data_IF_019304338372
#
_entry.id   IF_019304338372
#
_cell.length_a   1.000
_cell.length_b   1.000
_cell.length_c   1.000
_cell.angle_alpha   90.00
_cell.angle_beta   90.00
_cell.angle_gamma   90.00
#
_symmetry.space_group_name_H-M   'P 1'
#
loop_
_entity.id
_entity.type
_entity.pdbx_description
1 polymer ?
#
# COMPACT_ATOMS: atom_id res chain seq x y z
N UNK A 1 15.32 -10.67 -20.74
CA UNK A 1 15.00 -10.20 -19.63
C UNK A 1 14.16 -8.48 -19.49
N UNK A 2 13.52 -8.25 -19.66
CA UNK A 2 13.04 -6.86 -19.50
C UNK A 2 12.64 -6.24 -18.20
N UNK A 3 13.28 -5.87 -17.17
CA UNK A 3 12.67 -5.83 -15.80
C UNK A 3 11.63 -4.68 -16.38
N UNK A 4 10.50 -4.85 -16.08
CA UNK A 4 9.81 -3.91 -15.82
C UNK A 4 9.49 -3.30 -14.97
N UNK A 5 10.51 -1.74 -14.90
CA UNK A 5 10.33 -0.78 -13.51
C UNK A 5 9.08 -0.51 -14.06
N UNK A 6 7.83 -1.02 -13.00
CA UNK A 6 6.48 -0.72 -13.22
C UNK A 6 6.07 0.52 -12.07
N UNK A 7 6.12 1.87 -12.90
CA UNK A 7 5.44 3.09 -12.56
C UNK A 7 4.31 2.93 -11.89
N UNK A 8 3.78 2.12 -10.85
CA UNK A 8 2.35 2.17 -10.15
C UNK A 8 2.37 3.58 -9.43
N UNK A 9 1.11 4.08 -9.16
CA UNK A 9 0.89 5.06 -8.31
C UNK A 9 0.46 3.99 -6.40
N UNK A 10 1.48 4.59 -5.63
CA UNK A 10 0.70 4.31 -4.43
C UNK A 10 -0.23 5.41 -4.18
N UNK A 11 -1.78 4.86 -4.47
CA UNK A 11 -2.51 5.97 -3.98
C UNK A 11 -2.88 6.22 -2.53
N UNK A 12 -2.40 7.15 -2.05
CA UNK A 12 -2.34 7.83 -0.78
C UNK A 12 -2.58 8.71 -0.55
N UNK A 13 -3.05 9.69 -1.77
CA UNK A 13 -3.40 10.96 -1.90
C UNK A 13 -4.22 11.00 -3.68
N UNK A 14 -5.32 11.81 -3.20
CA UNK A 14 -6.98 12.44 -3.87
C UNK A 14 -6.39 13.87 -4.90
N UNK A 15 -7.01 13.52 -6.02
CA UNK A 15 -7.36 12.73 -7.11
C UNK A 15 -5.99 12.04 -7.84
N UNK A 16 -5.93 10.84 -8.28
CA UNK A 16 -5.04 10.14 -9.24
C UNK A 16 -5.49 10.51 -10.72
N UNK A 17 -5.08 11.31 -11.49
CA UNK A 17 -5.72 11.60 -12.80
C UNK A 17 -5.26 10.25 -13.19
N UNK A 18 -5.87 9.89 -14.55
CA UNK A 18 -6.11 8.87 -15.62
C UNK A 18 -5.89 9.50 -16.75
N UNK A 19 -4.98 9.40 -18.13
CA UNK A 19 -4.94 9.89 -19.32
C UNK A 19 -6.15 8.63 -19.88
N UNK A 20 -6.95 8.75 -20.69
CA UNK A 20 -7.75 7.66 -21.45
C UNK A 20 -7.57 6.66 -21.86
N UNK A 21 -6.04 7.40 -22.55
CA UNK A 21 -5.39 6.31 -23.72
C UNK A 21 -4.15 5.22 -22.87
N UNK A 22 -4.45 5.67 -21.56
CA UNK A 22 -3.14 5.11 -20.69
C UNK A 22 -3.71 3.75 -20.31
N UNK A 23 -2.72 2.87 -19.94
CA UNK A 23 -2.79 1.50 -19.55
C UNK A 23 -2.12 1.31 -18.49
N UNK A 24 -2.66 1.93 -17.01
CA UNK A 24 -1.76 2.20 -16.27
C UNK A 24 -1.82 1.36 -14.86
N UNK A 25 -0.97 0.96 -14.17
CA UNK A 25 -0.83 0.37 -13.17
C UNK A 25 -1.42 0.62 -11.76
N UNK A 26 -2.06 0.39 -10.64
CA UNK A 26 -2.61 0.68 -9.59
C UNK A 26 -2.36 0.05 -8.09
N UNK A 27 -2.09 0.61 -6.89
CA UNK A 27 -1.51 -0.15 -5.76
C UNK A 27 -2.37 0.21 -4.66
N UNK A 28 -2.97 -0.56 -3.67
CA UNK A 28 -3.30 -0.20 -2.11
C UNK A 28 -2.61 -0.92 -1.25
N UNK A 29 -2.21 -0.23 0.07
CA UNK A 29 -1.75 -0.96 0.97
C UNK A 29 -2.71 -0.97 1.70
N UNK A 30 -2.93 -2.10 2.55
CA UNK A 30 -3.73 -1.73 3.69
C UNK A 30 -3.22 -1.85 4.97
N UNK A 31 -2.08 -2.17 5.53
CA UNK A 31 -1.09 -2.11 6.56
C UNK A 31 0.68 -1.31 6.10
N UNK A 32 1.13 -0.86 6.54
CA UNK A 32 2.93 -0.57 6.02
C UNK A 32 3.55 -1.82 6.13
N UNK A 33 4.37 -1.68 4.94
CA UNK A 33 5.06 -2.90 4.93
C UNK A 33 6.27 -3.55 5.98
N UNK A 34 6.75 -4.60 6.24
CA UNK A 34 7.18 -4.90 7.22
C UNK A 34 8.97 -4.12 6.96
N UNK A 35 9.73 -4.37 8.12
CA UNK A 35 10.80 -3.50 7.74
C UNK A 35 11.75 -4.40 7.19
N UNK A 36 12.95 -4.06 6.07
CA UNK A 36 13.89 -4.67 5.65
C UNK A 36 15.39 -4.58 5.77
N UNK A 37 16.08 -5.00 5.48
CA UNK A 37 17.47 -4.85 5.16
C UNK A 37 17.79 -3.79 4.41
N UNK A 38 18.86 -3.63 4.67
CA UNK A 38 19.96 -2.79 3.46
C UNK A 38 19.16 -1.77 2.34
N UNK A 39 17.88 -1.06 3.46
CA UNK A 39 16.84 -0.96 2.11
C UNK A 39 16.56 1.03 2.44
N UNK A 40 16.69 1.39 1.43
CA UNK A 40 16.41 2.95 1.44
C UNK A 40 14.92 3.22 1.65
N UNK A 41 14.86 4.34 2.60
CA UNK A 41 13.71 4.51 3.43
C UNK A 41 13.11 6.31 3.01
N UNK A 42 12.40 6.72 2.26
CA UNK A 42 12.56 8.33 2.47
C UNK A 42 11.20 8.80 3.33
N UNK A 43 12.30 10.09 4.06
CA UNK A 43 11.84 11.04 5.28
C UNK A 43 10.46 10.98 4.97
N UNK A 44 9.36 11.17 6.11
CA UNK A 44 7.94 11.55 6.11
C UNK A 44 7.04 10.48 5.22
N UNK A 45 7.41 9.97 4.45
CA UNK A 45 6.66 9.04 3.29
C UNK A 45 6.89 7.66 3.72
N UNK A 46 8.15 6.98 4.16
CA UNK A 46 7.73 5.30 4.91
C UNK A 46 7.47 5.55 6.15
N UNK A 47 6.61 4.68 6.38
CA UNK A 47 5.96 4.12 7.75
C UNK A 47 6.25 2.10 7.41
N UNK A 48 7.11 1.79 8.22
CA UNK A 48 6.91 0.70 8.66
C UNK A 48 6.62 -0.32 9.45
N UNK A 49 6.43 -2.01 9.70
CA UNK A 49 5.90 -2.51 10.48
C UNK A 49 6.97 -3.31 10.86
N UNK A 50 7.43 -3.69 12.95
CA UNK A 50 8.84 -4.20 12.75
C UNK A 50 8.26 -5.52 12.42
N UNK A 51 9.39 -6.98 12.71
CA UNK A 51 9.07 -7.96 12.37
C UNK A 51 8.49 -8.74 13.56
N UNK A 52 8.54 -8.14 15.17
CA UNK A 52 7.75 -8.79 15.96
C UNK A 52 6.78 -7.27 16.45
N UNK A 53 5.53 -8.19 16.71
CA UNK A 53 4.42 -6.97 16.95
C UNK A 53 4.69 -6.29 18.55
N UNK A 54 5.26 -4.93 18.54
CA UNK A 54 5.49 -3.66 19.53
C UNK A 54 4.04 -3.16 20.10
N UNK A 55 2.89 -3.30 18.99
CA UNK A 55 1.80 -2.51 19.17
C UNK A 55 1.79 -1.08 18.56
N UNK A 56 3.19 -1.09 17.83
CA UNK A 56 3.68 0.68 17.06
C UNK A 56 3.82 0.59 15.65
N UNK A 57 3.93 1.28 14.76
CA UNK A 57 4.22 1.62 13.62
C UNK A 57 5.29 2.53 13.51
N UNK A 58 6.57 2.48 12.45
CA UNK A 58 7.84 3.36 12.75
C UNK A 58 7.74 4.35 11.44
N UNK A 59 7.51 5.48 11.87
CA UNK A 59 7.61 6.50 10.75
C UNK A 59 8.67 6.98 10.40
N UNK A 60 9.70 6.82 9.48
CA UNK A 60 10.31 7.68 8.60
C UNK A 60 10.72 8.95 9.52
N UNK A 61 11.41 9.66 10.21
CA UNK A 61 11.41 10.96 10.66
C UNK A 61 13.13 11.23 9.69
N UNK A 62 14.20 10.51 9.99
CA UNK A 62 15.25 10.96 9.09
C UNK A 62 15.64 10.08 7.58
N UNK A 63 15.52 10.12 7.00
CA UNK A 63 15.37 9.07 5.50
C UNK A 63 17.04 8.90 5.64
N UNK A 64 17.33 7.62 4.94
CA UNK A 64 18.87 6.73 4.61
C UNK A 64 18.43 5.55 4.37
N UNK A 65 19.78 4.62 4.15
CA UNK A 65 19.88 3.36 4.46
C UNK A 65 19.72 2.37 5.72
N UNK A 66 18.75 2.03 6.07
CA UNK A 66 18.41 0.87 6.95
C UNK A 66 20.10 -0.07 7.43
N UNK A 67 19.99 -0.20 8.74
CA UNK A 67 21.04 -1.52 9.03
C UNK A 67 21.16 -2.76 7.65
N UNK A 68 22.32 -3.16 7.38
CA UNK A 68 22.22 -4.00 6.25
C UNK A 68 22.13 -5.26 6.97
N UNK A 69 22.18 -5.68 8.03
CA UNK A 69 21.98 -7.17 8.45
C UNK A 69 21.51 -7.41 9.68
N UNK A 70 20.94 -6.49 10.52
CA UNK A 70 19.66 -7.00 11.85
C UNK A 70 18.92 -5.95 11.82
N UNK A 71 17.41 -5.94 12.05
CA UNK A 71 16.11 -5.49 12.22
C UNK A 71 16.98 -4.83 14.01
N UNK A 72 16.59 -3.40 13.88
CA UNK A 72 16.78 -2.58 15.25
C UNK A 72 15.95 -3.18 16.42
N UNK A 73 16.10 -3.28 17.51
CA UNK A 73 15.17 -3.55 18.79
C UNK A 73 14.13 -1.78 18.51
N UNK A 74 13.00 -1.88 17.96
CA UNK A 74 11.75 -1.08 18.03
C UNK A 74 11.48 -0.74 19.22
N UNK A 75 11.56 0.46 19.65
CA UNK A 75 10.98 0.64 20.83
C UNK A 75 9.23 0.28 21.30
N UNK A 76 8.74 0.56 22.24
CA UNK A 76 7.69 -0.16 22.45
C UNK A 76 6.57 1.39 23.43
N UNK A 77 7.11 2.54 23.32
CA UNK A 77 6.98 3.84 24.00
C UNK A 77 6.65 4.74 22.91
N UNK A 78 5.70 5.17 22.44
CA UNK A 78 5.10 6.21 22.25
C UNK A 78 5.90 7.49 21.72
N UNK A 79 6.16 7.96 20.59
CA UNK A 79 7.06 8.55 20.20
C UNK A 79 8.80 8.82 20.55
N UNK A 80 8.87 7.60 21.16
CA UNK A 80 10.56 7.56 21.04
C UNK A 80 11.32 7.31 19.91
N UNK A 81 12.38 7.37 19.45
CA UNK A 81 13.22 7.55 18.42
C UNK A 81 14.13 6.34 18.85
N UNK A 82 14.42 5.35 17.68
CA UNK A 82 15.57 4.77 17.16
C UNK A 82 16.37 4.98 16.14
N UNK A 83 17.75 4.59 15.75
CA UNK A 83 18.89 5.03 15.01
C UNK A 83 19.04 3.96 14.30
N UNK A 84 18.93 3.59 12.78
CA UNK A 84 19.06 1.82 12.22
C UNK A 84 19.63 2.26 11.03
N UNK A 85 20.41 1.95 11.19
CA UNK A 85 21.76 2.38 10.09
C UNK A 85 22.06 3.95 9.77
N UNK A 86 21.49 4.79 8.72
CA UNK A 86 21.51 5.56 8.60
C UNK A 86 20.25 6.53 8.83
N UNK A 87 18.96 5.49 9.07
CA UNK A 87 17.59 6.24 8.72
C UNK A 87 17.02 6.63 10.46
N UNK A 88 16.31 7.57 10.78
CA UNK A 88 16.21 7.33 11.74
C UNK A 88 14.99 7.01 11.87
N UNK A 89 13.94 6.32 12.53
CA UNK A 89 12.36 5.56 13.17
C UNK A 89 11.87 6.56 14.63
N UNK A 90 10.54 7.06 14.14
CA UNK A 90 9.86 7.05 15.50
C UNK A 90 8.35 6.30 15.61
N UNK A 91 8.49 5.93 16.79
CA UNK A 91 7.07 4.86 17.13
C UNK A 91 5.80 5.77 16.92
N UNK A 92 4.78 5.43 16.61
CA UNK A 92 3.83 5.75 16.39
C UNK A 92 2.59 4.96 16.53
N UNK A 93 1.75 5.05 17.37
CA UNK A 93 0.13 4.31 17.24
C UNK A 93 -0.12 3.47 16.21
N UNK A 94 -0.15 2.24 16.22
CA UNK A 94 -0.51 1.15 15.53
C UNK A 94 -2.17 1.86 14.39
N UNK A 95 -2.02 2.51 13.51
CA UNK A 95 -3.83 2.77 13.09
C UNK A 95 -4.06 2.45 11.86
N UNK A 96 -3.43 1.25 11.45
CA UNK A 96 -3.70 0.51 10.40
C UNK A 96 -4.77 -0.32 10.03
N UNK A 97 -5.65 -0.48 8.96
CA UNK A 97 -7.12 -1.12 8.57
C UNK A 97 -6.39 -2.52 9.07
N UNK A 98 -5.44 -3.13 8.90
CA UNK A 98 -5.32 -4.44 8.95
C UNK A 98 -4.42 -4.57 10.33
N UNK A 99 -4.70 -5.64 11.37
CA UNK A 99 -3.91 -5.80 12.14
C UNK A 99 -2.30 -6.35 11.46
N UNK A 100 -1.72 -6.45 12.72
CA UNK A 100 -0.01 -6.58 12.15
C UNK A 100 0.15 -8.61 11.64
N UNK A 101 -1.04 -9.40 12.27
CA UNK A 101 -0.72 -10.49 11.59
C UNK A 101 -2.52 -11.25 10.62
N UNK A 102 -2.74 -9.70 10.56
CA UNK A 102 -4.12 -10.28 9.27
C UNK A 102 -3.79 -10.32 8.40
N UNK A 103 -4.42 -10.89 7.42
CA UNK A 103 -4.38 -11.49 5.95
C UNK A 103 -5.39 -11.63 5.06
N UNK A 104 -4.86 -10.35 3.78
CA UNK A 104 -6.07 -10.51 2.57
C UNK A 104 -5.93 -12.03 2.33
N UNK A 105 -7.34 -12.31 2.11
CA UNK A 105 -7.70 -13.88 1.40
C UNK A 105 -8.17 -14.23 0.55
N UNK A 106 -8.86 -13.16 -0.06
CA UNK A 106 -9.48 -12.29 -1.40
C UNK A 106 -9.12 -10.89 -1.47
N UNK A 107 -9.88 -10.85 -3.08
CA UNK A 107 -9.07 -9.39 -3.12
C UNK A 107 -10.31 -9.29 -4.52
N UNK A 108 -10.98 -8.80 -4.91
CA UNK A 108 -11.79 -8.73 -5.91
C UNK A 108 -12.16 -7.46 -6.07
N UNK A 109 -12.06 -6.92 -7.64
CA UNK A 109 -12.53 -5.55 -8.13
C UNK A 109 -13.03 -5.89 -8.78
N UNK A 110 -13.63 -3.97 -8.90
CA UNK A 110 -15.10 -3.30 -9.95
C UNK A 110 -14.85 -2.51 -9.99
N UNK A 111 -15.56 -2.42 -11.10
CA UNK A 111 -15.87 -0.80 -11.96
C UNK A 111 -17.00 -0.53 -12.51
N UNK A 112 -17.47 1.08 -11.72
CA UNK A 112 -18.90 0.97 -11.78
C UNK A 112 -19.15 1.90 -13.70
N UNK A 113 -17.93 2.13 -14.04
CA UNK A 113 -18.69 2.53 -15.40
C UNK A 113 -18.24 1.33 -16.33
N UNK A 114 -19.37 1.73 -17.38
CA UNK A 114 -19.54 0.52 -18.14
C UNK A 114 -18.69 0.60 -19.55
N UNK A 115 -17.92 -1.05 -19.53
CA UNK A 115 -17.20 -0.50 -20.87
C UNK A 115 -15.71 -0.88 -20.43
N UNK A 116 -15.38 -0.28 -19.34
CA UNK A 116 -13.75 0.08 -18.81
C UNK A 116 -13.94 -1.52 -18.34
N UNK A 117 -12.28 -1.76 -18.71
CA UNK A 117 -11.41 -3.33 -18.33
C UNK A 117 -10.35 -2.48 -17.15
N UNK A 118 -10.17 -3.77 -16.02
CA UNK A 118 -9.74 -3.78 -14.94
C UNK A 118 -8.79 -5.82 -15.37
N UNK A 119 -7.37 -5.72 -14.83
CA UNK A 119 -7.34 -6.76 -14.71
C UNK A 119 -6.31 -6.79 -13.30
N UNK A 120 -6.74 -7.95 -12.05
CA UNK A 120 -6.27 -7.52 -11.01
C UNK A 120 -5.11 -8.73 -10.79
N UNK A 121 -4.36 -8.05 -9.14
CA UNK A 121 -3.18 -9.72 -8.70
C UNK A 121 -3.70 -8.58 -7.21
N UNK A 122 -2.18 -9.59 -7.08
CA UNK A 122 -1.47 -9.70 -5.51
C UNK A 122 0.07 -9.32 -5.71
N UNK A 123 0.29 -8.30 -4.89
CA UNK A 123 1.88 -8.06 -5.17
C UNK A 123 2.78 -8.89 -3.91
N UNK A 124 2.51 -7.93 -2.89
CA UNK A 124 3.15 -8.79 -1.34
C UNK A 124 2.59 -9.47 -0.56
N UNK A 125 2.85 -10.14 0.23
CA UNK A 125 2.51 -10.64 1.37
C UNK A 125 1.25 -10.53 2.38
N UNK A 126 -0.01 -10.46 1.30
CA UNK A 126 -0.86 -10.64 2.18
C UNK A 126 -1.69 -9.15 2.31
N UNK A 127 -0.73 -7.78 2.19
CA UNK A 127 -1.66 -6.58 2.12
C UNK A 127 -1.38 -5.29 1.01
N UNK A 128 -0.34 -5.83 0.22
CA UNK A 128 -0.70 -5.01 -0.90
C UNK A 128 -1.21 -5.91 -2.10
N UNK A 129 -1.97 -4.94 -2.88
CA UNK A 129 -3.23 -5.30 -4.30
C UNK A 129 -2.76 -4.48 -4.41
N UNK A 130 -3.43 -4.86 -6.20
CA UNK A 130 -3.32 -3.93 -7.41
C UNK A 130 -3.96 -4.53 -8.24
N UNK A 131 -4.56 -3.28 -9.13
CA UNK A 131 -5.48 -3.73 -10.48
C UNK A 131 -4.48 -2.92 -11.82
N UNK A 132 -5.27 -2.76 -13.08
CA UNK A 132 -4.33 -2.14 -14.23
C UNK A 132 -5.93 -1.59 -14.36
N UNK A 133 -5.76 -0.49 -14.92
CA UNK A 133 -6.88 0.49 -15.96
C UNK A 133 -6.78 0.01 -16.66
N UNK A 134 -7.36 0.23 -17.82
CA UNK A 134 -7.33 0.14 -19.38
C UNK A 134 -8.73 0.65 -20.07
N UNK A 135 -9.17 0.78 -21.37
CA UNK A 135 -10.09 0.62 -22.10
C UNK A 135 -11.14 1.93 -21.77
N UNK A 136 -10.59 2.38 -21.13
CA UNK A 136 -11.54 3.47 -20.14
C UNK A 136 -12.59 3.93 -21.53
N UNK A 137 -14.13 3.80 -21.35
CA UNK A 137 -14.72 4.54 -22.17
C UNK A 137 -14.09 6.62 -22.89
N UNK A 138 -14.05 6.82 -23.98
CA UNK A 138 -13.70 7.96 -24.48
C UNK A 138 -15.03 9.42 -23.89
N UNK A 139 -16.05 9.02 -23.86
CA UNK A 139 -16.90 9.90 -23.28
C UNK A 139 -16.73 9.72 -21.38
N UNK A 140 -15.86 8.97 -20.96
CA UNK A 140 -15.74 9.00 -19.08
C UNK A 140 -15.37 10.27 -18.84
N UNK A 141 -15.58 11.04 -18.14
CA UNK A 141 -15.14 11.66 -17.05
C UNK A 141 -14.80 11.66 -15.51
N UNK A 142 -15.06 10.30 -15.00
CA UNK A 142 -14.98 9.78 -13.86
C UNK A 142 -14.49 8.57 -14.22
N UNK A 143 -13.76 7.33 -13.02
CA UNK A 143 -14.50 6.31 -13.19
C UNK A 143 -14.16 5.79 -11.47
N UNK A 144 -15.18 5.38 -11.15
CA UNK A 144 -14.91 4.75 -9.47
C UNK A 144 -14.24 3.00 -9.80
N UNK A 145 -13.50 3.14 -9.40
CA UNK A 145 -12.63 1.33 -9.17
C UNK A 145 -13.17 0.95 -7.61
N UNK A 146 -13.72 -0.04 -6.76
CA UNK A 146 -13.74 -0.61 -6.07
C UNK A 146 -12.98 -1.87 -5.72
N UNK A 147 -12.34 -2.07 -4.70
CA UNK A 147 -11.76 -3.37 -4.01
C UNK A 147 -12.63 -3.68 -3.03
N UNK A 148 -13.13 -4.83 -3.21
CA UNK A 148 -13.82 -6.12 -1.94
C UNK A 148 -12.60 -6.78 -1.19
N UNK A 149 -12.14 -6.82 -0.19
CA UNK A 149 -11.24 -7.50 0.79
C UNK A 149 -11.87 -8.11 1.66
N UNK A 150 -11.50 -10.01 1.54
CA UNK A 150 -11.74 -10.30 2.77
C UNK A 150 -10.27 -10.63 3.48
N UNK A 151 -10.65 -9.80 5.07
CA UNK A 151 -9.82 -9.83 5.83
C UNK A 151 -9.63 -11.12 7.19
N UNK A 152 -8.54 -11.98 6.77
CA UNK A 152 -8.69 -13.21 7.62
C UNK A 152 -7.81 -12.95 9.11
N UNK A 153 -8.82 -12.70 10.63
CA UNK A 153 -8.07 -12.55 11.64
C UNK A 153 -7.05 -13.62 11.61
N UNK A 154 -6.16 -13.76 12.92
CA UNK A 154 -5.41 -14.86 13.53
C UNK A 154 -6.21 -15.86 14.11
N UNK A 155 -6.97 -15.18 14.73
CA UNK A 155 -8.55 -16.39 15.26
C UNK A 155 -9.78 -17.08 14.42
N UNK A 156 -9.25 -17.08 12.76
CA UNK A 156 -9.86 -17.65 11.99
C UNK A 156 -11.07 -16.28 11.32
N UNK A 157 -11.43 -15.36 11.99
CA UNK A 157 -12.51 -14.75 11.82
C UNK A 157 -12.33 -14.15 10.14
N UNK A 158 -13.24 -13.63 9.70
CA UNK A 158 -13.21 -13.17 8.27
C UNK A 158 -14.19 -11.66 9.01
N UNK A 159 -13.65 -10.63 7.97
CA UNK A 159 -14.26 -9.90 7.64
C UNK A 159 -14.01 -9.18 6.09
N UNK A 160 -14.86 -8.30 5.45
CA UNK A 160 -15.24 -7.83 4.33
C UNK A 160 -15.30 -6.30 4.87
N UNK A 161 -14.30 -5.80 4.03
CA UNK A 161 -14.24 -4.13 3.59
C UNK A 161 -13.86 -4.07 2.04
N UNK A 162 -14.63 -2.65 1.69
CA UNK A 162 -14.91 -1.99 0.53
C UNK A 162 -14.03 -0.69 0.35
N UNK A 163 -12.93 -1.07 -0.34
CA UNK A 163 -12.47 0.81 -0.68
C UNK A 163 -12.52 1.10 -2.22
N UNK A 164 -12.82 2.44 -2.19
CA UNK A 164 -13.61 3.24 -3.04
C UNK A 164 -12.32 4.19 -3.74
N UNK A 165 -11.81 4.18 -5.13
CA UNK A 165 -11.32 5.09 -5.55
C UNK A 165 -11.76 5.82 -6.69
N UNK A 166 -11.73 7.22 -6.69
CA UNK A 166 -12.48 7.57 -7.57
C UNK A 166 -11.28 7.97 -8.44
N UNK A 167 -11.23 8.23 -9.85
CA UNK A 167 -10.22 8.63 -11.08
C UNK A 167 -10.85 9.74 -11.70
N UNK A 168 -9.99 11.03 -12.10
CA UNK A 168 -10.43 11.80 -13.06
C UNK A 168 -9.93 11.72 -14.40
N UNK A 169 -11.10 11.42 -15.34
CA UNK A 169 -10.22 10.95 -16.60
C UNK A 169 -10.26 12.26 -17.36
N UNK A 170 -8.44 12.00 -17.74
CA UNK A 170 -7.85 13.67 -18.79
C UNK A 170 -8.74 13.37 -20.05
N UNK A 171 -8.94 14.34 -20.77
CA UNK A 171 -8.75 14.35 -22.24
C UNK A 171 -7.33 14.98 -22.37
N UNK A 172 -7.11 14.05 -23.77
CA UNK A 172 -5.88 14.64 -24.21
C UNK A 172 -5.77 16.18 -25.17
#
# INVERSE_FOLDING_TARGET
MTILVSKGCDVYTYPCPHDKDESKYYYLKYKPATWEIDKVYIKSTDIVLPTVETGFMFKCVSGGRSDVTTEPVFPTVENETIDDGTVKWKAVPYDALMGFNDIITTSTWQVEEVGTLIDSFSLDNNFLVGFRLYEVPVDATEVTVTNVIVITKPDGKEFTYNRSIKFTIKEL
#
